data_IF_828352484488
#
_entry.id   IF_828352484488
#
_cell.length_a   1.000
_cell.length_b   1.000
_cell.length_c   1.000
_cell.angle_alpha   90.00
_cell.angle_beta   90.00
_cell.angle_gamma   90.00
#
_symmetry.space_group_name_H-M   'P 1'
#
loop_
_entity.id
_entity.type
_entity.pdbx_description
1 polymer ?
#
# COMPACT_ATOMS: atom_id res chain seq x y z
N UNK A 1 15.26 15.17 9.58
CA UNK A 1 15.71 14.25 9.70
C UNK A 1 15.48 13.77 8.12
N UNK A 2 16.06 13.74 6.71
CA UNK A 2 15.68 12.91 5.44
C UNK A 2 15.43 11.50 5.76
N UNK A 3 13.69 11.15 5.69
CA UNK A 3 13.89 9.35 5.80
C UNK A 3 14.16 8.69 4.67
N UNK A 4 14.67 7.50 5.00
CA UNK A 4 15.20 6.60 4.12
C UNK A 4 13.75 6.20 3.56
N UNK A 5 14.09 5.78 2.14
CA UNK A 5 13.23 5.01 1.10
C UNK A 5 12.94 4.01 1.40
N UNK A 6 11.51 3.61 1.40
CA UNK A 6 11.34 2.15 1.69
C UNK A 6 11.75 0.94 0.43
N UNK A 7 12.00 -0.60 1.20
CA UNK A 7 12.45 -0.93 -0.32
C UNK A 7 11.07 -1.20 -1.07
N UNK A 8 10.20 -1.17 -1.30
CA UNK A 8 8.89 -1.57 -2.01
C UNK A 8 9.59 -0.36 -3.11
N UNK A 9 9.63 0.76 -2.81
CA UNK A 9 9.50 1.95 -3.47
C UNK A 9 9.61 2.01 -4.58
N UNK A 10 10.49 1.44 -5.28
CA UNK A 10 10.56 1.26 -7.01
C UNK A 10 9.86 0.28 -7.77
N UNK A 11 8.71 -0.31 -6.86
CA UNK A 11 7.60 -0.97 -7.46
C UNK A 11 6.68 -0.45 -7.72
N UNK A 12 6.01 -0.87 -9.20
CA UNK A 12 4.81 -0.16 -9.64
C UNK A 12 3.51 -0.93 -9.50
N UNK A 13 2.44 -0.69 -10.40
CA UNK A 13 1.38 -1.41 -10.39
C UNK A 13 1.28 -2.17 -10.74
N UNK A 14 1.89 -2.25 -12.12
CA UNK A 14 1.95 -3.35 -12.95
C UNK A 14 2.87 -4.91 -12.47
N UNK A 15 3.89 -4.27 -12.18
CA UNK A 15 4.55 -5.36 -11.10
C UNK A 15 3.67 -6.01 -9.89
N UNK A 16 3.08 -5.10 -9.36
CA UNK A 16 2.21 -5.79 -8.18
C UNK A 16 1.10 -6.70 -9.01
N UNK A 17 0.47 -6.35 -10.12
CA UNK A 17 -0.74 -6.79 -10.61
C UNK A 17 0.52 -8.13 -11.30
N UNK A 18 1.33 -8.32 -12.24
CA UNK A 18 1.91 -9.41 -12.70
C UNK A 18 1.91 -10.48 -11.79
N UNK A 19 2.53 -10.00 -10.70
CA UNK A 19 2.79 -10.95 -9.76
C UNK A 19 0.97 -11.51 -9.37
N UNK A 20 0.95 -11.05 -8.76
CA UNK A 20 -0.40 -11.43 -7.77
C UNK A 20 -1.54 -12.17 -8.56
N UNK A 21 -1.61 -11.90 -10.38
CA UNK A 21 -1.85 -12.87 -11.28
C UNK A 21 -1.30 -14.23 -11.33
N UNK A 22 -0.46 -14.77 -10.73
CA UNK A 22 0.44 -15.85 -11.44
C UNK A 22 0.71 -16.57 -9.63
N UNK A 23 0.15 -16.00 -8.54
CA UNK A 23 0.35 -16.81 -7.44
C UNK A 23 -0.83 -17.69 -7.17
N UNK A 24 -0.52 -18.71 -6.28
CA UNK A 24 -1.44 -19.99 -5.95
C UNK A 24 -2.07 -19.34 -4.58
N UNK A 25 -2.67 -20.96 -4.37
CA UNK A 25 -2.35 -20.68 -2.64
C UNK A 25 -1.02 -21.71 -1.99
N UNK A 26 -1.16 -21.31 -0.77
CA UNK A 26 0.16 -21.56 0.12
C UNK A 26 1.17 -20.49 -0.42
N UNK A 27 1.23 -19.63 -1.68
CA UNK A 27 2.25 -19.06 -1.69
C UNK A 27 2.32 -17.47 -0.79
N UNK A 28 3.33 -16.85 -0.99
CA UNK A 28 3.67 -15.98 -0.07
C UNK A 28 2.95 -14.54 -0.58
N UNK A 29 2.19 -13.93 0.19
CA UNK A 29 2.40 -12.03 -0.43
C UNK A 29 2.69 -11.34 0.68
N UNK A 30 3.28 -10.19 0.74
CA UNK A 30 3.71 -9.03 0.95
C UNK A 30 2.86 -8.42 1.20
N UNK A 31 2.50 -7.67 2.60
CA UNK A 31 1.60 -6.37 2.87
C UNK A 31 2.69 -5.37 3.60
N UNK A 32 2.50 -4.09 2.67
CA UNK A 32 3.15 -2.87 3.31
C UNK A 32 2.11 -2.38 4.34
N UNK A 33 2.34 -2.18 5.55
CA UNK A 33 1.80 -0.83 6.47
C UNK A 33 2.56 -0.11 6.83
N UNK A 34 1.54 0.76 7.52
CA UNK A 34 2.78 2.45 7.44
C UNK A 34 1.78 3.47 8.71
N UNK A 35 0.71 2.62 9.32
CA UNK A 35 0.10 2.90 10.46
C UNK A 35 0.92 3.46 11.75
N UNK A 36 0.52 4.59 12.12
CA UNK A 36 1.18 4.99 13.54
C UNK A 36 2.75 5.11 12.74
N UNK A 37 3.47 6.08 11.30
CA UNK A 37 4.42 6.33 11.06
C UNK A 37 5.80 5.44 11.14
N UNK A 38 5.33 4.05 10.90
CA UNK A 38 6.06 2.90 10.87
C UNK A 38 5.66 2.37 9.78
N UNK A 39 7.04 1.91 8.94
CA UNK A 39 7.17 1.29 8.00
C UNK A 39 6.68 -0.57 8.67
N UNK A 40 6.34 -0.87 8.44
CA UNK A 40 6.09 -2.30 8.64
C UNK A 40 5.92 -3.07 7.05
N UNK A 41 6.14 -4.26 7.42
CA UNK A 41 5.96 -5.51 6.06
C UNK A 41 5.14 -6.68 6.85
N UNK A 42 4.31 -7.74 6.53
CA UNK A 42 3.48 -8.71 6.84
C UNK A 42 3.18 -9.37 5.92
N UNK A 43 3.96 -10.77 6.21
CA UNK A 43 4.48 -12.08 5.13
C UNK A 43 3.22 -12.51 6.08
N UNK A 44 2.42 -12.95 4.72
CA UNK A 44 0.75 -13.85 4.81
C UNK A 44 1.33 -14.90 3.51
N UNK A 45 0.16 -16.08 3.97
CA UNK A 45 0.54 -17.05 3.43
C UNK A 45 -1.12 -16.98 2.61
N UNK A 46 -1.21 -16.82 0.58
CA UNK A 46 -2.29 -16.97 0.30
C UNK A 46 -3.20 -17.98 0.29
N UNK A 47 -4.36 -17.99 0.35
CA UNK A 47 -5.41 -19.30 0.89
C UNK A 47 -5.98 -18.98 -0.80
N UNK A 48 -6.20 -18.45 -1.43
CA UNK A 48 -6.85 -18.77 -2.60
C UNK A 48 -6.50 -17.29 -3.34
N UNK A 49 -7.07 -17.43 -4.66
CA UNK A 49 -6.81 -16.24 -5.70
C UNK A 49 -8.26 -16.42 -6.49
N UNK A 50 -9.06 -15.52 -6.67
CA UNK A 50 -10.51 -15.23 -7.06
C UNK A 50 -10.83 -14.09 -7.16
N UNK A 51 -11.56 -13.90 -8.65
CA UNK A 51 -12.33 -12.51 -9.34
C UNK A 51 -11.39 -11.11 -9.31
N UNK A 52 -10.09 -11.43 -9.41
CA UNK A 52 -9.34 -10.36 -9.58
C UNK A 52 -8.86 -10.39 -8.36
N UNK A 53 -8.28 -11.47 -7.16
CA UNK A 53 -8.00 -11.08 -5.82
C UNK A 53 -7.70 -11.64 -5.08
N UNK A 54 -6.84 -11.68 -4.63
CA UNK A 54 -6.16 -12.45 -3.35
C UNK A 54 -6.43 -12.48 -2.07
N UNK A 55 -6.77 -14.05 -1.31
CA UNK A 55 -7.34 -13.75 -0.18
C UNK A 55 -5.88 -14.40 0.23
N UNK A 56 -5.55 -13.57 1.85
CA UNK A 56 -5.09 -14.17 2.57
C UNK A 56 -4.86 -14.39 3.91
N UNK A 57 -4.40 -15.36 4.49
CA UNK A 57 -4.74 -16.50 5.76
C UNK A 57 -4.44 -15.26 7.40
N UNK A 58 -3.56 -14.30 7.40
CA UNK A 58 -3.32 -13.15 8.05
C UNK A 58 -2.84 -11.93 7.66
N UNK A 59 -3.90 -11.54 7.19
CA UNK A 59 -3.56 -10.15 6.91
C UNK A 59 -3.11 -8.93 7.32
N UNK A 60 -3.29 -7.83 7.08
CA UNK A 60 -3.10 -6.82 7.94
C UNK A 60 -3.99 -6.26 9.14
N UNK A 61 -3.64 -6.25 9.92
CA UNK A 61 -5.35 -5.71 11.46
C UNK A 61 -6.09 -4.33 10.77
N UNK A 62 -5.07 -3.34 9.76
CA UNK A 62 -5.81 -2.78 9.16
C UNK A 62 -6.29 -2.49 7.74
N UNK A 63 -5.74 -3.63 6.88
CA UNK A 63 -5.95 -3.88 5.22
C UNK A 63 -7.17 -5.11 5.11
N UNK A 64 -7.19 -5.67 5.99
CA UNK A 64 -8.33 -7.03 5.98
C UNK A 64 -7.04 -8.17 5.35
N UNK A 65 -7.96 -8.77 4.90
CA UNK A 65 -7.81 -10.48 4.18
C UNK A 65 -7.86 -10.38 2.88
N UNK A 66 -7.95 -9.30 1.63
CA UNK A 66 -8.71 -8.97 0.85
C UNK A 66 -8.37 -8.36 0.17
N UNK A 67 -7.66 -8.36 -0.86
CA UNK A 67 -6.48 -7.35 -1.69
C UNK A 67 -6.98 -7.46 -3.21
N UNK A 68 -7.20 -6.62 -3.68
CA UNK A 68 -7.42 -6.50 -5.06
C UNK A 68 -5.49 -7.10 -5.97
N UNK A 69 -6.13 -7.72 -7.27
CA UNK A 69 -4.09 -8.25 -7.78
C UNK A 69 -4.22 -6.87 -8.57
N UNK A 70 -5.09 -6.11 -9.20
CA UNK A 70 -4.93 -5.28 -10.52
C UNK A 70 -3.73 -3.91 -9.50
N UNK A 71 -4.09 -3.62 -8.21
CA UNK A 71 -3.77 -2.45 -7.88
C UNK A 71 -2.89 -2.60 -6.48
N UNK A 72 -3.08 -3.68 -6.06
CA UNK A 72 -2.66 -4.22 -4.54
C UNK A 72 -3.18 -3.68 -3.36
N UNK A 73 -4.58 -2.73 -3.50
CA UNK A 73 -5.00 -1.92 -2.67
C UNK A 73 -6.08 -3.11 -2.23
N UNK A 74 -6.00 -2.85 -0.55
CA UNK A 74 -6.77 -3.70 0.04
C UNK A 74 -8.43 -3.54 -0.25
N UNK A 75 -9.17 -4.80 -0.35
CA UNK A 75 -11.00 -4.37 -0.09
C UNK A 75 -11.42 -3.81 0.31
N UNK A 76 -11.12 -3.82 2.13
CA UNK A 76 -11.87 -3.15 2.91
C UNK A 76 -11.32 -2.03 2.99
N UNK A 77 -10.36 -1.81 2.87
CA UNK A 77 -9.81 -0.31 3.13
C UNK A 77 -8.85 0.62 1.69
N UNK A 78 -9.62 0.57 0.72
CA UNK A 78 -9.08 0.91 -0.37
C UNK A 78 -8.16 2.32 -0.83
N UNK A 79 -8.47 3.20 0.49
CA UNK A 79 -7.95 4.36 0.45
C UNK A 79 -7.24 4.74 1.45
N UNK A 80 -6.44 2.73 2.24
CA UNK A 80 -6.05 2.79 3.78
C UNK A 80 -4.56 2.86 3.60
N UNK A 81 -3.57 2.86 4.48
CA UNK A 81 -2.29 2.69 4.36
C UNK A 81 -1.47 1.62 4.12
N UNK A 82 -2.42 0.48 3.74
CA UNK A 82 -1.54 -1.08 3.39
C UNK A 82 -2.12 -1.21 2.21
N UNK A 83 -1.41 -1.98 1.32
CA UNK A 83 -0.92 -2.46 0.27
C UNK A 83 -0.22 -3.79 0.17
N UNK A 84 -0.68 -4.46 -0.70
CA UNK A 84 0.26 -5.48 -1.19
C UNK A 84 1.49 -4.74 -2.50
N UNK A 85 2.50 -5.80 -1.82
CA UNK A 85 3.95 -5.15 -2.54
C UNK A 85 4.28 -6.63 -3.13
N UNK A 86 5.63 -6.47 -3.98
CA UNK A 86 5.81 -8.02 -4.86
C UNK A 86 6.82 -8.37 -3.88
N UNK A 87 7.10 -9.48 -3.11
CA UNK A 87 8.42 -10.29 -2.29
C UNK A 87 9.59 -10.39 -2.98
N UNK A 88 10.02 -8.87 -3.27
CA UNK A 88 11.26 -8.53 -3.68
C UNK A 88 12.51 -9.15 -2.44
N UNK A 89 13.78 -9.56 -3.33
CA UNK A 89 14.71 -9.78 -2.21
C UNK A 89 15.16 -8.74 -1.45
N UNK A 90 14.83 -7.44 -2.05
CA UNK A 90 15.51 -6.29 -0.91
C UNK A 90 13.96 -6.03 0.04
N UNK A 91 13.03 -6.74 -0.11
CA UNK A 91 11.40 -6.56 0.79
C UNK A 91 11.61 -7.43 1.92
N UNK A 92 12.21 -8.94 1.25
CA UNK A 92 12.23 -9.92 2.56
C UNK A 92 13.61 -9.54 3.18
N UNK A 93 14.61 -9.65 2.99
CA UNK A 93 15.47 -9.19 3.76
C UNK A 93 15.35 -8.17 4.42
N UNK A 94 14.67 -6.78 3.72
CA UNK A 94 14.69 -5.95 4.80
C UNK A 94 13.22 -6.02 6.32
N UNK A 95 12.23 -7.25 5.76
CA UNK A 95 11.74 -7.84 6.42
C UNK A 95 12.74 -8.52 8.07
N UNK A 96 13.10 -9.11 7.42
CA UNK A 96 14.43 -9.93 8.66
C UNK A 96 14.81 -9.07 9.28
N UNK A 97 15.76 -8.56 8.68
CA UNK A 97 16.09 -7.35 9.16
C UNK A 97 15.30 -6.08 10.81
N UNK A 98 13.80 -6.04 10.36
CA UNK A 98 13.01 -5.07 10.59
C UNK A 98 11.72 -6.00 11.21
N UNK A 99 12.36 -6.96 11.99
CA UNK A 99 10.63 -7.61 12.20
C UNK A 99 9.31 -7.27 13.11
N UNK A 100 9.73 -6.11 14.04
CA UNK A 100 8.85 -5.01 14.63
C UNK A 100 8.74 -3.59 13.54
N UNK A 101 8.65 -3.56 12.19
CA UNK A 101 8.85 -2.42 11.66
C UNK A 101 10.19 -1.14 12.47
N UNK A 102 10.19 -0.10 11.25
CA UNK A 102 11.02 1.05 11.78
C UNK A 102 10.75 2.73 11.22
N UNK A 103 10.41 3.84 12.48
CA UNK A 103 10.22 4.92 11.68
C UNK A 103 10.75 5.53 11.06
N UNK A 104 12.16 5.43 10.68
CA UNK A 104 12.87 5.84 10.42
C UNK A 104 12.80 6.09 8.49
N UNK A 105 12.46 4.92 7.93
CA UNK A 105 11.22 5.15 6.58
C UNK A 105 10.79 5.57 6.58
N UNK A 106 10.61 6.38 5.05
CA UNK A 106 9.25 6.83 4.69
C UNK A 106 8.16 6.20 4.41
N UNK A 107 7.69 7.26 5.79
CA UNK A 107 5.75 6.33 5.30
C UNK A 107 4.44 7.23 4.48
N UNK A 108 5.87 7.40 3.55
CA UNK A 108 4.08 7.73 2.03
C UNK A 108 2.87 7.55 3.11
N UNK A 109 1.74 8.18 3.18
CA UNK A 109 0.83 8.08 3.88
C UNK A 109 -0.02 7.23 2.50
N UNK A 110 0.28 7.27 1.49
CA UNK A 110 0.13 7.00 0.26
C UNK A 110 0.87 6.81 -0.59
N UNK A 111 1.31 5.59 0.51
CA UNK A 111 2.14 4.69 -0.64
C UNK A 111 1.58 3.61 -1.41
N UNK A 112 1.53 4.48 -2.71
CA UNK A 112 0.76 4.34 -4.02
C UNK A 112 2.47 3.64 -4.83
N UNK A 113 2.39 2.86 -5.44
CA UNK A 113 3.02 2.36 -6.37
C UNK A 113 2.72 3.06 -7.76
N UNK A 114 4.23 3.76 -8.51
CA UNK A 114 4.01 4.43 -9.16
C UNK A 114 2.89 3.66 -10.43
N UNK A 115 1.61 4.88 -10.72
CA UNK A 115 0.27 4.43 -11.13
C UNK A 115 -0.30 4.14 -10.15
N UNK A 116 -0.65 3.45 -8.96
CA UNK A 116 -1.89 3.35 -8.54
C UNK A 116 -2.65 4.88 -7.89
N UNK A 117 -1.85 6.18 -8.38
CA UNK A 117 -2.12 7.39 -8.17
C UNK A 117 -3.04 7.62 -9.00
N UNK A 118 -4.43 7.66 -8.26
CA UNK A 118 -5.68 8.37 -9.51
C UNK A 118 -5.01 9.65 -9.84
N UNK A 119 -4.76 9.91 -10.79
CA UNK A 119 -4.05 10.81 -11.56
C UNK A 119 -4.64 12.40 -10.99
N UNK A 120 -4.67 13.11 -9.83
CA UNK A 120 -4.30 14.64 -9.40
C UNK A 120 -3.47 14.87 -8.51
N UNK A 121 -2.49 15.38 -8.76
CA UNK A 121 -1.44 15.70 -7.57
C UNK A 121 -1.55 16.78 -7.01
N UNK A 122 -2.59 17.42 -7.55
CA UNK A 122 -3.19 18.83 -7.05
C UNK A 122 -3.90 19.08 -6.13
N UNK A 123 -4.94 17.12 -5.74
CA UNK A 123 -5.60 17.17 -4.68
C UNK A 123 -5.05 16.88 -3.59
N UNK A 124 -3.46 16.55 -3.58
CA UNK A 124 -2.74 15.79 -2.16
C UNK A 124 -1.93 16.84 -1.47
N UNK A 125 -1.78 18.36 -2.08
CA UNK A 125 -0.61 19.11 -1.35
C UNK A 125 -1.71 20.05 -0.77
N UNK A 126 -2.62 19.89 -0.37
CA UNK A 126 -3.32 20.74 0.26
C UNK A 126 -3.32 20.27 1.43
N UNK A 127 -2.94 20.73 2.22
CA UNK A 127 -3.42 20.76 4.04
C UNK A 127 -4.55 21.00 4.02
N UNK A 128 -5.19 20.45 5.23
CA UNK A 128 -6.75 20.72 5.61
C UNK A 128 -7.03 21.75 6.02
N UNK A 129 -6.39 22.87 5.81
CA UNK A 129 -7.01 24.21 6.26
C UNK A 129 -7.14 24.44 4.87
N UNK A 130 -6.38 23.91 3.38
CA UNK A 130 -6.04 24.81 2.32
C UNK A 130 -7.53 23.87 1.73
N UNK A 131 -7.73 22.51 1.48
CA UNK A 131 -9.04 21.85 1.07
C UNK A 131 -10.03 22.83 1.83
N UNK A 132 -10.19 23.05 3.16
CA UNK A 132 -11.06 23.73 3.21
C UNK A 132 -11.79 25.31 2.40
N UNK A 133 -10.46 25.97 2.20
CA UNK A 133 -10.78 26.98 1.41
C UNK A 133 -10.97 26.77 0.18
N UNK A 134 -10.54 25.70 -0.69
CA UNK A 134 -10.74 25.10 -2.04
C UNK A 134 -12.27 24.86 -2.23
N UNK A 135 -12.74 23.67 -1.18
CA UNK A 135 -13.87 23.81 -1.01
C UNK A 135 -15.64 24.77 -0.68
N UNK A 136 -14.95 26.01 -0.40
CA UNK A 136 -15.68 26.78 0.25
C UNK A 136 -15.75 27.55 -0.95
N UNK A 137 -14.91 28.13 -1.84
CA UNK A 137 -15.21 28.98 -3.25
C UNK A 137 -15.76 28.14 -4.03
N UNK A 138 -15.77 26.52 -3.99
CA UNK A 138 -16.61 25.94 -5.35
C UNK A 138 -17.95 25.71 -4.65
N UNK A 139 -18.70 26.48 -4.00
CA UNK A 139 -19.86 26.66 -3.34
C UNK A 139 -20.65 27.77 -3.28
N UNK A 140 -19.95 28.89 -3.69
CA UNK A 140 -19.84 30.17 -3.72
C UNK A 140 -20.02 30.62 -5.49
N UNK A 141 -19.71 29.73 -6.34
CA UNK A 141 -19.56 30.05 -8.03
C UNK A 141 -20.27 29.48 -8.80
N UNK A 142 -21.12 28.31 -8.01
CA UNK A 142 -22.64 27.47 -8.43
C UNK A 142 -23.73 28.06 -8.15
#
# INVERSE_FOLDING_TARGET
MKKQQAPCNTQNQEQVENYYRGVKAADTAVIRATQGNMLRYHLAKVIETKKGRVYVEQGDPWGGERWYMKSGKSCDHPTGQSNLVVPTPEVLKWIEDHPRGDIKFETDYIYTPPGQRDGDPARYRLSITERMIHDRKKRTEG
#
